data_IF_208316001360
#
_entry.id   IF_208316001360
#
_cell.length_a   1.000
_cell.length_b   1.000
_cell.length_c   1.000
_cell.angle_alpha   90.00
_cell.angle_beta   90.00
_cell.angle_gamma   90.00
#
_symmetry.space_group_name_H-M   'P 1'
#
loop_
_entity.id
_entity.type
_entity.pdbx_description
1 polymer ?
#
# COMPACT_ATOMS: atom_id res chain seq x y z
N UNK A 1 21.54 -31.53 -3.04
CA UNK A 1 20.95 -30.34 -3.96
C UNK A 1 19.41 -30.34 -4.01
N UNK A 2 18.67 -29.87 -2.81
CA UNK A 2 17.09 -29.46 -3.45
C UNK A 2 16.78 -28.44 -2.65
N UNK A 3 16.67 -27.37 -3.52
CA UNK A 3 16.09 -26.08 -2.95
C UNK A 3 14.41 -26.12 -2.98
N UNK A 4 13.77 -25.27 -1.87
CA UNK A 4 13.15 -25.23 -1.43
C UNK A 4 12.39 -24.14 -1.95
N UNK A 5 11.95 -23.81 -3.52
CA UNK A 5 11.00 -22.65 -3.94
C UNK A 5 9.34 -22.51 -2.78
N UNK A 6 9.86 -22.38 -1.65
CA UNK A 6 8.72 -21.20 -0.89
C UNK A 6 7.98 -20.49 -2.22
N UNK A 7 7.07 -21.15 -3.44
CA UNK A 7 5.82 -20.77 -3.61
C UNK A 7 4.80 -19.79 -2.66
N UNK A 8 5.63 -18.41 -2.03
CA UNK A 8 4.64 -18.16 -1.14
C UNK A 8 3.61 -16.65 -1.92
N UNK A 9 2.93 -17.24 -2.51
CA UNK A 9 2.33 -16.50 -3.28
C UNK A 9 1.88 -15.28 -2.98
N UNK A 10 1.44 -14.47 -3.11
CA UNK A 10 1.63 -12.73 -2.99
C UNK A 10 0.78 -12.65 -1.31
N UNK A 11 1.26 -13.08 -0.43
CA UNK A 11 1.10 -12.46 0.46
C UNK A 11 1.16 -11.30 1.15
N UNK A 12 0.41 -10.36 0.27
CA UNK A 12 0.73 -8.77 0.53
C UNK A 12 0.69 -8.37 2.19
N UNK A 13 1.94 -8.83 3.16
CA UNK A 13 2.45 -8.20 4.30
C UNK A 13 1.81 -7.08 4.21
N UNK A 14 0.66 -6.78 5.11
CA UNK A 14 0.18 -5.60 5.61
C UNK A 14 1.04 -5.46 7.08
N UNK A 15 2.42 -4.23 6.58
CA UNK A 15 2.77 -4.01 7.66
C UNK A 15 2.06 -2.65 8.30
N UNK A 16 1.19 -1.84 7.14
CA UNK A 16 0.00 -0.20 7.87
C UNK A 16 -1.28 -0.70 7.38
N UNK A 17 -2.13 -0.22 7.75
CA UNK A 17 -3.38 -0.17 7.84
C UNK A 17 -4.17 1.00 8.11
N UNK A 18 -5.03 1.82 7.03
CA UNK A 18 -5.67 2.76 7.21
C UNK A 18 -7.17 2.50 7.32
N UNK A 19 -8.09 2.83 8.85
CA UNK A 19 -9.08 2.28 8.78
C UNK A 19 -10.11 3.17 7.66
N UNK A 20 -11.39 2.27 7.70
CA UNK A 20 -12.26 3.54 6.61
C UNK A 20 -12.81 4.38 7.26
N UNK A 21 -12.84 4.72 8.62
CA UNK A 21 -13.36 5.71 9.04
C UNK A 21 -12.06 7.12 9.18
N UNK A 22 -11.23 7.05 8.69
CA UNK A 22 -9.72 7.50 8.26
C UNK A 22 -9.83 8.75 7.27
N UNK A 23 -9.85 9.87 7.14
CA UNK A 23 -9.39 10.92 6.40
C UNK A 23 -8.07 11.23 6.92
N UNK A 24 -7.25 11.18 6.25
CA UNK A 24 -6.13 11.61 5.98
C UNK A 24 -6.03 13.26 4.30
N UNK A 25 -5.49 13.99 5.17
CA UNK A 25 -5.10 15.21 4.52
C UNK A 25 -3.37 15.79 4.90
N UNK A 26 -3.07 15.65 3.51
CA UNK A 26 -1.57 16.03 3.44
C UNK A 26 -0.69 15.17 3.10
N UNK A 27 0.48 14.83 2.96
CA UNK A 27 1.36 13.61 2.15
C UNK A 27 2.16 12.70 3.09
N UNK A 28 1.76 11.35 2.54
CA UNK A 28 2.55 10.52 3.02
C UNK A 28 3.79 9.66 2.52
N UNK A 29 4.85 9.38 3.75
CA UNK A 29 5.42 8.87 2.97
C UNK A 29 5.55 7.28 4.00
N UNK A 30 5.67 6.20 3.17
CA UNK A 30 5.81 5.02 3.72
C UNK A 30 6.91 4.08 3.34
N UNK A 31 6.85 3.05 3.69
CA UNK A 31 7.88 1.44 3.08
C UNK A 31 7.20 0.20 3.51
N UNK A 32 7.51 -0.85 2.73
CA UNK A 32 6.68 -2.15 3.38
C UNK A 32 5.10 -2.02 3.11
N UNK A 33 4.23 -2.45 3.52
CA UNK A 33 3.03 -3.08 2.97
C UNK A 33 1.78 -1.53 3.74
N UNK A 34 1.23 -0.90 2.66
CA UNK A 34 0.22 -0.19 3.11
C UNK A 34 -1.07 -0.77 2.48
N UNK A 35 -1.65 -0.97 3.27
CA UNK A 35 -3.40 -1.17 3.12
C UNK A 35 -4.17 -0.04 3.34
N UNK A 36 -5.00 1.03 2.51
CA UNK A 36 -5.80 1.59 2.41
C UNK A 36 -7.69 1.35 2.50
N UNK A 37 -8.20 1.73 3.49
CA UNK A 37 -9.92 1.28 3.66
C UNK A 37 -10.40 2.91 3.76
N UNK A 38 -9.55 3.86 4.28
CA UNK A 38 -10.09 5.15 4.62
C UNK A 38 -10.10 6.27 2.82
N UNK A 39 -9.85 7.29 3.30
CA UNK A 39 -9.76 8.45 2.25
C UNK A 39 -8.28 9.38 2.22
N UNK A 40 -7.29 9.59 1.89
CA UNK A 40 -6.48 10.16 1.91
C UNK A 40 -6.42 11.24 0.40
N UNK A 41 -6.14 12.80 0.73
CA UNK A 41 -6.19 13.50 -0.11
C UNK A 41 -4.77 14.07 0.33
N UNK A 42 -3.73 13.86 -1.45
CA UNK A 42 -2.95 14.36 -0.81
C UNK A 42 -2.16 13.15 -1.84
N UNK A 43 -0.58 13.33 -1.52
CA UNK A 43 0.52 12.19 -1.98
C UNK A 43 0.56 11.00 -1.62
N UNK A 44 0.84 9.74 -2.06
CA UNK A 44 1.36 8.98 -1.00
C UNK A 44 2.37 8.11 -2.07
N UNK A 45 3.64 8.37 -1.41
CA UNK A 45 4.89 8.60 -1.93
C UNK A 45 5.63 6.80 -0.86
N UNK A 46 6.08 6.17 -1.66
CA UNK A 46 6.92 4.72 -1.24
C UNK A 46 8.15 5.30 -1.04
N UNK A 47 8.99 5.49 0.09
CA UNK A 47 10.28 5.68 0.03
C UNK A 47 11.20 4.63 -1.15
N UNK A 48 12.42 5.06 -1.83
CA UNK A 48 12.66 4.85 -2.49
C UNK A 48 13.55 3.91 -2.50
N UNK A 49 14.01 2.67 -3.54
CA UNK A 49 15.14 1.57 -2.56
C UNK A 49 14.39 0.60 -2.05
N UNK A 50 13.19 0.78 -1.58
CA UNK A 50 12.20 -0.56 -0.73
C UNK A 50 11.32 -1.32 -1.60
N UNK A 51 11.28 -2.65 -0.70
CA UNK A 51 9.88 -3.44 -1.60
C UNK A 51 8.72 -2.87 -1.12
N UNK A 52 8.13 -1.95 -1.44
CA UNK A 52 7.05 -1.12 -0.86
C UNK A 52 5.78 -1.81 -1.81
N UNK A 53 4.52 -1.94 -1.07
CA UNK A 53 3.65 -2.23 -1.99
C UNK A 53 2.28 -1.26 -1.39
N UNK A 54 1.79 -0.71 -2.26
CA UNK A 54 0.39 -0.39 -1.88
C UNK A 54 -0.61 -0.91 -2.31
N UNK A 55 -1.65 -0.97 -1.60
CA UNK A 55 -3.36 -1.63 -1.64
C UNK A 55 -4.27 -1.00 -1.25
N UNK A 56 -5.38 -0.53 -2.45
CA UNK A 56 -6.28 0.15 -1.73
C UNK A 56 -7.77 -0.64 -1.90
N UNK A 57 -8.37 -0.66 -0.90
CA UNK A 57 -9.40 -1.41 -0.57
C UNK A 57 -11.01 -1.22 -1.53
N UNK A 58 -11.78 -2.03 -1.56
CA UNK A 58 -12.87 -1.40 -2.18
C UNK A 58 -13.48 -0.04 -2.19
N UNK A 59 -13.66 0.41 -0.96
CA UNK A 59 -13.94 1.46 -0.32
C UNK A 59 -13.10 2.53 0.03
N UNK A 60 -11.86 2.55 0.11
CA UNK A 60 -10.72 2.70 -0.28
C UNK A 60 -10.39 4.22 -1.10
N UNK A 61 -9.71 5.19 -1.06
CA UNK A 61 -9.38 6.30 -1.93
C UNK A 61 -8.47 7.14 -1.61
N UNK A 62 -7.61 7.39 -2.77
CA UNK A 62 -6.76 8.07 -2.93
C UNK A 62 -7.25 9.53 -3.77
N UNK A 63 -7.06 10.61 -3.41
CA UNK A 63 -7.31 11.96 -4.54
C UNK A 63 -5.59 13.03 -4.45
N UNK A 64 -5.20 12.28 -4.92
CA UNK A 64 -3.49 12.93 -5.50
C UNK A 64 -2.60 12.02 -6.05
N UNK A 65 -1.49 12.31 -5.78
CA UNK A 65 -0.04 11.34 -6.31
C UNK A 65 0.09 10.43 -5.91
N UNK A 66 0.22 9.09 -6.57
CA UNK A 66 0.54 7.98 -5.92
C UNK A 66 1.92 7.41 -6.89
N UNK A 67 2.87 7.05 -6.16
CA UNK A 67 4.16 6.72 -6.44
C UNK A 67 4.55 5.58 -5.13
N UNK A 68 4.06 4.40 -6.01
CA UNK A 68 4.96 2.99 -5.38
C UNK A 68 5.42 1.91 -6.33
N UNK A 69 6.63 1.03 -6.04
CA UNK A 69 6.59 -0.11 -6.82
C UNK A 69 5.43 -0.75 -7.00
N UNK A 70 4.93 -1.35 -6.71
CA UNK A 70 3.27 -1.72 -6.54
C UNK A 70 2.13 -1.05 -5.89
N UNK A 71 1.18 -1.50 -6.95
CA UNK A 71 -0.25 -0.88 -6.53
C UNK A 71 -0.86 -1.73 -6.94
N UNK A 72 -1.86 -2.40 -6.15
CA UNK A 72 -3.11 -2.89 -5.70
C UNK A 72 -4.21 -2.31 -5.84
N UNK A 73 -5.26 -2.42 -6.67
CA UNK A 73 -6.65 -1.69 -6.41
C UNK A 73 -7.61 -2.11 -6.65
N UNK A 74 -8.38 -2.37 -5.35
CA UNK A 74 -9.65 -3.58 -4.91
C UNK A 74 -10.75 -2.95 -5.01
N UNK A 75 -10.76 -1.85 -5.91
CA UNK A 75 -12.12 -0.96 -6.18
C UNK A 75 -12.43 -0.59 -7.56
#
# INVERSE_FOLDING_TARGET
MFGNKSNRGAQTVVDTLIGPQVVIRGDLLFSGGLYVEGRILGKVIAEEGTSATLTVAEQGSIEGEVRAPVVIING
#
